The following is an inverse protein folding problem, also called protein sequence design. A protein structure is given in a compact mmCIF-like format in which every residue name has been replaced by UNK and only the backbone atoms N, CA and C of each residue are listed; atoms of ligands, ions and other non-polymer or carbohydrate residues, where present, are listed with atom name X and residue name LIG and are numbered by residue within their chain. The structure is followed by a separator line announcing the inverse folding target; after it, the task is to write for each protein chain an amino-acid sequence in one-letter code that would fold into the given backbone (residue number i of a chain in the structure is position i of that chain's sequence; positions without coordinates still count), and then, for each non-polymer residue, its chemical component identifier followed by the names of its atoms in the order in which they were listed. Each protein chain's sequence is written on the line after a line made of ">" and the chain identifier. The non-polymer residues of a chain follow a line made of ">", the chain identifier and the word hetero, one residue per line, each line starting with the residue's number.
data_IF_263366064109
#
_entry.id   IF_263366064109
#
_cell.length_a   1.000
_cell.length_b   1.000
_cell.length_c   1.000
_cell.angle_alpha   90.00
_cell.angle_beta   90.00
_cell.angle_gamma   90.00
#
_symmetry.space_group_name_H-M   'P 1'
#
loop_
_entity.id
_entity.type
_entity.pdbx_description
1 polymer ?
#
# COMPACT_ATOMS: atom_id res chain seq x y z
N UNK A 1 2.90 36.36 4.03
CA UNK A 1 2.15 37.47 3.52
C UNK A 1 1.13 37.39 2.91
N UNK A 2 0.78 36.50 1.48
CA UNK A 2 -0.14 36.20 0.84
C UNK A 2 -1.28 35.72 1.63
N UNK A 3 -1.34 35.26 2.64
CA UNK A 3 -2.19 34.81 3.44
C UNK A 3 -3.11 35.70 4.23
N UNK A 4 -2.28 36.68 4.59
CA UNK A 4 -2.16 37.99 5.22
C UNK A 4 -3.39 38.97 4.55
N UNK A 5 -2.94 39.24 3.26
CA UNK A 5 -3.44 40.19 1.90
C UNK A 5 -4.70 39.68 1.86
N UNK A 6 -4.90 38.27 1.30
CA UNK A 6 -6.31 37.33 1.60
C UNK A 6 -6.98 37.62 2.86
N UNK A 7 -6.45 38.03 3.84
CA UNK A 7 -7.34 37.85 5.15
C UNK A 7 -7.81 39.25 5.56
N UNK A 8 -6.82 40.28 4.33
CA UNK A 8 -7.32 41.33 5.11
C UNK A 8 -6.97 42.08 5.83
N UNK A 9 -5.36 41.67 6.47
CA UNK A 9 -4.95 42.29 7.81
C UNK A 9 -4.82 43.55 7.34
N UNK A 10 -4.48 44.44 8.61
CA UNK A 10 -4.09 45.83 8.51
C UNK A 10 -2.71 46.28 7.90
N UNK A 11 -2.20 47.00 7.16
CA UNK A 11 -1.10 47.36 6.44
C UNK A 11 -0.03 47.37 7.34
N UNK A 12 -0.06 47.80 8.42
CA UNK A 12 1.37 47.96 9.56
C UNK A 12 1.55 45.92 9.78
N UNK A 13 0.62 45.31 10.13
CA UNK A 13 0.98 43.78 10.00
C UNK A 13 1.69 42.72 8.63
N UNK A 14 1.11 43.49 7.73
CA UNK A 14 1.89 43.08 6.56
C UNK A 14 2.89 43.57 6.58
N UNK A 15 2.76 45.13 6.37
CA UNK A 15 4.25 45.67 6.11
C UNK A 15 5.27 44.63 7.07
N UNK A 16 4.74 44.31 8.40
CA UNK A 16 5.75 43.49 9.54
C UNK A 16 5.79 41.97 9.14
N UNK A 17 5.18 41.17 8.56
CA UNK A 17 5.63 40.01 7.95
C UNK A 17 6.52 39.79 6.25
N UNK A 18 6.26 41.57 5.72
CA UNK A 18 6.90 41.26 4.62
C UNK A 18 8.53 41.79 5.26
N UNK A 19 8.33 42.83 6.34
CA UNK A 19 9.89 42.93 6.61
C UNK A 19 10.77 41.61 7.27
N UNK A 20 9.66 40.70 7.86
CA UNK A 20 10.30 39.45 8.62
C UNK A 20 10.93 38.66 7.51
N UNK A 21 9.82 38.52 6.37
CA UNK A 21 10.13 37.64 5.54
C UNK A 21 11.64 38.05 4.93
N UNK A 22 11.75 39.54 4.26
CA UNK A 22 12.85 40.09 3.44
C UNK A 22 14.16 39.46 4.47
N UNK A 23 13.90 40.05 5.65
CA UNK A 23 15.24 40.04 6.72
C UNK A 23 15.57 38.34 6.77
N UNK A 24 14.54 36.94 7.14
CA UNK A 24 15.18 35.88 6.98
C UNK A 24 15.57 35.57 4.82
N UNK A 25 15.11 36.00 4.49
CA UNK A 25 15.46 35.69 2.65
C UNK A 25 17.13 36.32 2.95
N UNK A 26 17.17 37.67 3.56
CA UNK A 26 18.81 38.01 3.18
C UNK A 26 19.66 37.43 4.26
N UNK A 27 19.08 36.78 5.08
CA UNK A 27 20.33 36.26 6.37
C UNK A 27 20.22 34.69 5.04
N UNK A 28 19.45 34.08 4.55
CA UNK A 28 19.29 33.05 3.75
C UNK A 28 20.58 32.75 2.47
N UNK A 29 20.52 33.70 2.20
CA UNK A 29 21.20 34.48 1.13
C UNK A 29 22.46 34.57 1.59
N UNK A 30 22.94 35.18 2.98
CA UNK A 30 24.35 34.51 3.57
C UNK A 30 24.93 33.46 3.48
N UNK A 31 23.93 32.19 4.04
CA UNK A 31 24.22 30.84 4.12
C UNK A 31 25.20 30.27 3.00
N UNK A 32 26.50 29.52 3.65
CA UNK A 32 27.62 29.20 2.59
C UNK A 32 27.16 28.09 1.88
N UNK A 33 27.26 28.02 0.69
CA UNK A 33 27.24 26.82 -0.20
C UNK A 33 28.06 25.52 0.12
N UNK A 34 27.31 24.63 0.87
CA UNK A 34 28.33 23.44 1.43
C UNK A 34 29.34 23.01 0.32
N UNK A 35 30.72 23.16 0.98
CA UNK A 35 31.72 22.58 -0.08
C UNK A 35 31.44 21.11 -0.38
N UNK A 36 31.81 20.53 -1.69
CA UNK A 36 31.51 18.74 -1.95
C UNK A 36 32.97 18.00 -1.10
N UNK A 37 32.19 16.91 -1.05
CA UNK A 37 32.89 16.31 0.27
C UNK A 37 33.89 15.87 -0.73
N UNK A 38 35.67 16.40 0.27
CA UNK A 38 36.48 15.91 -0.06
C UNK A 38 36.56 14.20 -0.80
N UNK A 39 37.48 13.82 -1.50
CA UNK A 39 37.42 12.56 -2.29
C UNK A 39 36.04 11.91 -2.78
N UNK A 40 34.71 12.69 -2.38
CA UNK A 40 33.19 11.51 -3.17
C UNK A 40 33.26 12.50 -4.45
N UNK A 41 33.91 13.56 -4.49
CA UNK A 41 33.43 14.16 -5.77
C UNK A 41 34.86 14.73 -6.33
N UNK A 42 35.04 14.76 -7.53
CA UNK A 42 36.00 15.74 -8.70
C UNK A 42 35.12 16.91 -9.51
N UNK A 43 35.28 17.63 -9.02
CA UNK A 43 34.54 18.78 -9.61
C UNK A 43 35.30 19.44 -10.84
N UNK A 44 34.58 19.11 -11.81
CA UNK A 44 34.45 19.92 -13.31
C UNK A 44 34.08 21.18 -13.72
N UNK A 45 34.47 21.30 -14.68
CA UNK A 45 34.16 23.00 -15.34
C UNK A 45 32.98 23.47 -14.91
N UNK A 46 31.66 22.81 -15.42
CA UNK A 46 30.63 23.17 -15.09
C UNK A 46 30.23 23.05 -13.19
N UNK A 47 30.52 22.61 -13.00
CA UNK A 47 30.46 22.38 -11.22
C UNK A 47 31.09 23.81 -10.65
N UNK A 48 32.14 24.29 -11.41
CA UNK A 48 32.42 25.75 -10.89
C UNK A 48 31.80 26.62 -11.46
N UNK A 49 30.90 26.56 -12.77
CA UNK A 49 30.53 27.94 -13.20
C UNK A 49 29.18 27.71 -13.05
N UNK A 50 28.33 26.81 -12.73
CA UNK A 50 27.26 26.82 -11.69
C UNK A 50 27.47 27.04 -10.08
N UNK A 51 28.38 27.03 -9.44
CA UNK A 51 28.74 27.37 -8.20
C UNK A 51 28.47 28.84 -8.48
N UNK A 52 29.60 29.76 -9.29
CA UNK A 52 29.38 30.79 -9.57
C UNK A 52 28.43 31.43 -10.39
N UNK A 53 27.31 30.65 -10.99
CA UNK A 53 26.16 31.67 -11.10
C UNK A 53 25.38 31.59 -10.19
N UNK A 54 25.35 30.45 -8.99
CA UNK A 54 24.23 30.56 -7.65
C UNK A 54 24.82 31.41 -6.93
N UNK A 55 26.10 32.04 -6.66
CA UNK A 55 26.16 32.88 -5.59
C UNK A 55 26.62 34.17 -6.52
N UNK A 56 26.59 34.45 -7.95
CA UNK A 56 25.94 35.69 -8.02
C UNK A 56 24.85 36.32 -8.05
N UNK A 57 24.21 34.88 -8.07
CA UNK A 57 22.68 34.95 -8.11
C UNK A 57 21.97 35.69 -6.92
N UNK A 58 22.60 34.53 -5.61
CA UNK A 58 21.69 35.04 -4.44
C UNK A 58 22.40 36.66 -3.84
N UNK A 59 24.03 37.13 -4.72
CA UNK A 59 24.03 38.25 -3.98
C UNK A 59 23.27 38.92 -4.28
N UNK A 60 22.96 39.01 -5.79
CA UNK A 60 22.03 40.38 -6.27
C UNK A 60 20.68 39.98 -6.05
N UNK A 61 20.54 38.77 -5.46
CA UNK A 61 18.65 38.30 -4.70
C UNK A 61 18.72 39.60 -3.30
N UNK A 62 19.84 39.27 -2.71
CA UNK A 62 20.05 39.94 -1.56
C UNK A 62 20.46 41.53 -1.89
N UNK A 63 21.08 42.06 -2.38
CA UNK A 63 20.82 42.93 -2.83
C UNK A 63 20.07 43.72 -3.07
N UNK A 64 18.88 43.53 -3.85
CA UNK A 64 17.60 43.68 -4.10
C UNK A 64 16.54 43.39 -2.71
N UNK A 65 16.98 42.81 -2.24
CA UNK A 65 16.15 42.15 -1.19
C UNK A 65 16.28 43.48 0.07
N UNK A 66 17.46 44.13 0.48
CA UNK A 66 17.91 44.86 1.03
C UNK A 66 17.19 46.01 0.74
N UNK A 67 17.09 46.52 -0.83
CA UNK A 67 17.08 47.70 -1.44
C UNK A 67 15.32 48.02 -1.15
N UNK A 68 14.53 46.64 -1.48
CA UNK A 68 13.21 46.16 -1.17
C UNK A 68 12.71 46.62 0.05
N UNK A 69 13.23 46.00 0.73
CA UNK A 69 13.09 45.83 2.76
C UNK A 69 13.52 47.88 3.00
N UNK A 70 14.25 48.63 2.25
CA UNK A 70 14.09 49.33 2.80
C UNK A 70 13.14 50.95 1.78
N UNK A 71 13.13 50.47 0.66
CA UNK A 71 12.04 51.03 -0.15
C UNK A 71 10.73 50.78 -0.01
N UNK A 72 10.16 49.52 -0.05
CA UNK A 72 9.02 49.13 -0.26
C UNK A 72 7.72 50.28 0.47
N UNK A 73 7.14 50.67 -0.97
CA UNK A 73 5.79 51.55 -0.09
C UNK A 73 4.69 50.80 0.17
N UNK A 74 4.31 50.29 -1.34
CA UNK A 74 2.94 48.83 -1.76
C UNK A 74 3.82 48.12 -1.31
N UNK A 75 2.70 46.85 -0.74
CA UNK A 75 2.66 45.70 0.17
C UNK A 75 2.84 44.65 -1.34
N UNK A 76 2.15 45.30 -2.44
CA UNK A 76 1.35 44.47 -3.49
C UNK A 76 3.03 43.77 -4.20
N UNK A 77 2.36 45.12 -4.59
CA UNK A 77 3.95 45.20 -5.29
C UNK A 77 5.27 44.62 -4.79
N UNK A 78 5.68 44.59 -3.64
CA UNK A 78 6.73 44.38 -3.05
C UNK A 78 6.78 43.00 -2.83
N UNK A 79 5.41 42.27 -2.46
CA UNK A 79 5.29 40.94 -2.90
C UNK A 79 5.22 40.39 -4.20
N UNK A 80 5.16 41.36 -5.60
CA UNK A 80 5.13 40.23 -6.50
C UNK A 80 6.83 40.31 -7.10
N UNK A 81 7.36 41.35 -6.19
CA UNK A 81 8.67 41.21 -6.89
C UNK A 81 9.63 39.93 -5.78
N UNK A 82 9.23 39.84 -4.35
CA UNK A 82 9.75 38.84 -3.95
C UNK A 82 9.22 37.30 -4.77
N UNK A 83 8.03 37.28 -5.15
CA UNK A 83 7.57 35.91 -6.13
C UNK A 83 8.71 35.78 -7.43
N UNK A 84 9.54 37.38 -7.71
CA UNK A 84 10.29 37.22 -9.26
C UNK A 84 11.52 36.28 -8.15
N UNK A 85 11.57 36.96 -7.05
CA UNK A 85 13.08 35.98 -6.71
C UNK A 85 13.08 34.88 -5.95
N UNK A 86 11.67 34.09 -5.65
CA UNK A 86 11.38 32.88 -5.59
C UNK A 86 11.36 32.02 -6.78
N UNK A 87 10.82 33.00 -7.64
CA UNK A 87 11.33 31.96 -9.51
C UNK A 87 12.56 32.03 -9.53
N UNK A 88 13.27 32.83 -9.68
CA UNK A 88 14.99 32.48 -9.87
C UNK A 88 15.47 32.12 -9.45
N UNK A 89 15.26 31.55 -7.49
CA UNK A 89 15.69 30.96 -6.66
C UNK A 89 15.22 29.20 -7.42
N UNK A 90 14.36 28.69 -7.47
CA UNK A 90 13.15 28.08 -7.90
C UNK A 90 14.00 27.51 -9.51
N UNK A 91 14.42 28.27 -9.87
CA UNK A 91 14.95 28.01 -11.28
C UNK A 91 16.99 27.53 -11.17
N UNK A 92 17.32 28.19 -10.34
CA UNK A 92 18.42 27.95 -9.80
C UNK A 92 18.41 25.89 -9.41
N UNK A 93 17.53 25.42 -8.82
CA UNK A 93 17.55 24.35 -8.04
C UNK A 93 17.36 23.00 -9.37
N UNK A 94 17.18 23.45 -10.40
CA UNK A 94 17.14 22.83 -11.02
C UNK A 94 18.29 22.27 -11.52
N UNK A 95 18.55 20.82 -11.64
CA UNK A 95 20.05 20.12 -11.94
C UNK A 95 20.03 20.23 -13.43
N UNK A 96 20.77 20.87 -14.49
CA UNK A 96 20.77 20.45 -15.84
C UNK A 96 21.23 19.34 -16.78
N UNK A 97 22.13 18.30 -15.84
CA UNK A 97 22.56 17.35 -15.83
C UNK A 97 22.11 16.19 -14.70
N UNK A 98 21.13 16.22 -14.24
CA UNK A 98 20.22 15.10 -13.14
C UNK A 98 20.59 13.79 -14.03
N UNK A 99 20.97 12.75 -13.63
CA UNK A 99 21.27 11.86 -14.06
C UNK A 99 20.50 10.60 -12.79
N UNK A 100 20.43 10.90 -11.84
CA UNK A 100 19.82 10.37 -10.93
C UNK A 100 18.05 10.03 -11.32
N UNK A 101 17.36 8.79 -11.45
CA UNK A 101 15.70 8.90 -11.85
C UNK A 101 15.21 9.31 -10.63
N UNK A 102 13.75 9.65 -10.96
CA UNK A 102 12.98 9.67 -10.00
C UNK A 102 12.10 8.62 -8.90
N UNK A 103 12.11 8.57 -7.81
CA UNK A 103 11.62 7.05 -7.23
C UNK A 103 10.00 6.82 -7.82
N UNK A 104 9.76 6.22 -8.49
CA UNK A 104 8.34 5.80 -8.68
C UNK A 104 7.41 4.65 -8.15
N UNK A 105 5.90 5.05 -6.89
CA UNK A 105 6.06 4.03 -6.66
C UNK A 105 4.57 3.46 -7.49
N UNK A 106 4.37 1.85 -7.69
CA UNK A 106 3.73 1.11 -8.61
C UNK A 106 2.73 0.61 -7.54
N UNK A 107 1.46 0.84 -8.33
CA UNK A 107 0.19 -0.21 -8.00
C UNK A 107 0.29 -1.13 -9.11
N UNK A 108 0.15 -2.39 -8.73
CA UNK A 108 0.19 -3.38 -9.77
C UNK A 108 -0.96 -4.33 -9.40
N UNK A 109 -2.12 -4.41 -10.51
CA UNK A 109 -3.21 -5.39 -10.27
C UNK A 109 -2.72 -6.44 -11.39
N UNK A 110 -2.37 -7.74 -11.37
CA UNK A 110 -2.21 -8.79 -12.39
C UNK A 110 -1.31 -7.84 -13.30
N UNK A 111 -1.31 -7.89 -14.46
CA UNK A 111 -0.02 -7.33 -14.85
C UNK A 111 -0.22 -5.74 -15.66
N UNK A 112 -1.07 -5.25 -15.21
CA UNK A 112 -1.28 -4.06 -15.18
C UNK A 112 -1.27 -2.75 -14.26
N UNK A 113 0.09 -1.70 -14.60
CA UNK A 113 0.40 -0.41 -13.74
C UNK A 113 -1.33 0.47 -13.63
N UNK A 114 -2.16 0.09 -12.41
CA UNK A 114 -3.27 1.16 -12.27
C UNK A 114 -3.14 1.95 -11.60
N UNK A 115 -1.94 2.16 -10.97
CA UNK A 115 -1.82 4.13 -10.29
C UNK A 115 -0.43 3.94 -10.07
N UNK A 116 0.17 5.11 -10.10
CA UNK A 116 1.58 5.64 -9.34
C UNK A 116 1.51 6.89 -8.90
N UNK A 117 2.86 6.89 -7.96
CA UNK A 117 3.15 8.20 -7.79
C UNK A 117 4.75 8.53 -7.86
N UNK A 118 5.04 9.78 -8.41
CA UNK A 118 6.74 9.99 -8.79
C UNK A 118 6.80 10.63 -8.23
N UNK A 119 8.40 10.58 -7.14
CA UNK A 119 8.95 11.36 -6.16
C UNK A 119 10.32 11.41 -6.85
N UNK A 120 10.55 13.25 -7.03
CA UNK A 120 11.65 13.20 -6.93
C UNK A 120 13.21 12.81 -6.40
N UNK A 121 13.99 12.48 -7.02
CA UNK A 121 15.07 11.67 -5.58
C UNK A 121 15.51 12.82 -4.84
N UNK A 122 16.04 14.03 -5.34
CA UNK A 122 16.66 14.88 -4.60
C UNK A 122 15.89 15.29 -3.54
N UNK A 123 14.30 15.04 -3.38
CA UNK A 123 13.48 15.04 -2.12
C UNK A 123 13.45 14.33 -1.02
N UNK A 124 14.22 12.73 -1.46
CA UNK A 124 14.36 11.56 -0.62
C UNK A 124 15.92 11.47 -0.30
N UNK A 125 17.24 12.36 -0.88
CA UNK A 125 18.29 12.30 -0.92
C UNK A 125 18.68 12.33 0.97
N UNK A 126 19.56 11.48 1.17
CA UNK A 126 20.05 11.85 3.17
C UNK A 126 21.15 12.47 2.40
N UNK A 127 21.32 13.54 3.51
CA UNK A 127 22.92 14.06 4.11
C UNK A 127 22.65 13.88 6.01
N UNK A 128 23.93 13.95 6.47
CA UNK A 128 24.13 14.03 7.62
C UNK A 128 23.66 15.18 8.08
N UNK A 129 24.09 16.51 7.60
CA UNK A 129 23.10 17.58 7.62
C UNK A 129 21.79 18.19 7.42
N UNK A 130 20.73 18.33 8.53
CA UNK A 130 19.24 18.25 7.94
C UNK A 130 19.08 19.61 7.40
N UNK A 131 19.81 20.29 6.65
CA UNK A 131 19.35 21.46 5.94
C UNK A 131 19.77 20.73 4.40
N UNK A 132 20.50 20.06 4.42
CA UNK A 132 21.39 19.64 3.22
C UNK A 132 20.25 18.07 2.87
N UNK A 133 19.59 17.97 3.89
CA UNK A 133 19.08 16.22 3.49
C UNK A 133 17.38 17.14 2.63
N UNK A 134 16.78 16.21 1.93
CA UNK A 134 15.65 16.14 0.84
C UNK A 134 14.60 16.20 1.95
N UNK A 135 13.68 16.74 1.74
CA UNK A 135 12.41 17.45 2.41
C UNK A 135 11.65 16.43 2.84
N UNK A 136 11.38 15.05 2.53
CA UNK A 136 10.97 13.97 2.24
C UNK A 136 12.19 12.81 3.02
N UNK A 137 12.84 12.97 3.06
CA UNK A 137 13.54 11.93 3.44
C UNK A 137 13.58 11.61 5.47
N UNK A 138 12.96 10.63 5.29
CA UNK A 138 12.80 9.84 6.58
C UNK A 138 11.94 10.20 7.07
N UNK A 139 10.80 10.90 6.43
CA UNK A 139 9.39 11.61 7.09
C UNK A 139 8.37 10.62 6.32
N UNK A 140 7.49 10.38 7.26
CA UNK A 140 6.10 9.44 6.84
C UNK A 140 5.50 10.99 6.36
N UNK A 141 4.90 10.12 5.25
CA UNK A 141 4.27 10.85 3.81
C UNK A 141 3.14 10.44 3.49
N UNK A 142 2.12 10.71 3.59
CA UNK A 142 0.49 10.14 2.99
C UNK A 142 0.29 10.89 1.08
N UNK A 143 0.30 10.19 0.47
CA UNK A 143 0.50 10.48 -0.79
C UNK A 143 -0.80 10.13 -1.98
N UNK A 144 -1.66 10.63 -1.99
CA UNK A 144 -2.33 9.83 -3.32
C UNK A 144 -1.90 9.58 -4.96
N UNK A 145 -2.08 8.61 -5.10
CA UNK A 145 -1.97 7.46 -6.43
C UNK A 145 -2.76 8.28 -7.36
N UNK A 146 -1.53 8.73 -8.65
CA UNK A 146 -2.56 9.09 -10.12
C UNK A 146 -2.40 7.91 -11.08
N UNK A 147 -3.82 8.13 -11.73
CA UNK A 147 -3.95 7.17 -12.62
C UNK A 147 -3.14 7.19 -13.75
N UNK A 148 -2.57 5.90 -14.40
CA UNK A 148 -1.00 6.30 -15.34
C UNK A 148 -1.35 6.83 -16.59
N UNK A 149 -2.84 6.75 -17.27
CA UNK A 149 -3.49 6.96 -18.28
C UNK A 149 -4.64 7.65 -18.09
N UNK A 150 -4.93 8.91 -18.44
CA UNK A 150 -6.51 9.69 -18.33
C UNK A 150 -6.59 10.46 -18.84
N UNK A 151 -7.35 10.03 -20.41
CA UNK A 151 -7.84 11.22 -21.23
C UNK A 151 -8.58 12.04 -20.71
N UNK A 152 -9.02 13.11 -20.83
CA UNK A 152 -9.40 14.16 -19.67
C UNK A 152 -11.15 13.75 -20.00
N UNK A 153 -11.56 12.73 -20.42
CA UNK A 153 -13.23 12.38 -20.68
C UNK A 153 -13.15 11.45 -19.69
N UNK A 154 -12.32 10.53 -18.78
CA UNK A 154 -12.76 8.98 -18.07
C UNK A 154 -12.00 9.76 -16.43
N UNK A 155 -12.32 10.79 -16.23
CA UNK A 155 -11.72 11.21 -14.91
C UNK A 155 -12.57 10.32 -14.27
N UNK A 156 -12.37 9.21 -13.47
CA UNK A 156 -12.90 8.69 -12.51
C UNK A 156 -13.02 9.59 -11.00
N UNK A 157 -14.22 10.01 -10.81
CA UNK A 157 -14.45 10.22 -9.38
C UNK A 157 -13.48 10.48 -7.82
N UNK A 158 -13.29 8.52 -8.34
CA UNK A 158 -12.86 8.48 -7.15
C UNK A 158 -11.00 8.20 -7.29
N UNK A 159 -10.85 8.11 -5.93
CA UNK A 159 -9.13 8.02 -6.02
C UNK A 159 -8.67 7.01 -6.00
N UNK A 160 -7.34 6.63 -6.74
CA UNK A 160 -6.98 5.23 -6.89
C UNK A 160 -6.88 4.46 -5.73
N UNK A 161 -5.92 5.25 -4.79
CA UNK A 161 -5.71 4.82 -3.44
C UNK A 161 -4.92 5.88 -2.24
N UNK A 162 -4.90 5.64 -1.52
CA UNK A 162 -4.03 6.59 -0.52
C UNK A 162 -3.08 5.88 0.29
N UNK A 163 -1.72 5.72 0.06
CA UNK A 163 -0.55 5.31 0.80
C UNK A 163 0.37 5.94 1.82
N UNK A 164 0.37 5.87 2.62
CA UNK A 164 1.13 5.96 3.83
C UNK A 164 2.60 5.62 4.00
N UNK A 165 3.95 5.78 3.75
CA UNK A 165 5.12 5.48 3.64
C UNK A 165 6.01 6.42 4.15
N UNK A 166 7.21 5.82 4.61
CA UNK A 166 8.59 6.63 5.05
C UNK A 166 9.48 6.39 3.73
N UNK A 167 10.27 6.85 3.41
CA UNK A 167 11.39 6.70 2.32
C UNK A 167 12.66 7.43 2.51
N UNK A 168 13.74 6.63 2.25
CA UNK A 168 14.97 6.82 2.68
C UNK A 168 16.05 6.45 1.32
N UNK A 169 16.58 7.65 0.80
CA UNK A 169 17.67 7.63 -0.05
C UNK A 169 18.73 7.88 0.18
N UNK A 170 19.83 6.91 0.35
CA UNK A 170 21.70 7.36 0.79
C UNK A 170 22.45 6.45 -0.05
N UNK A 171 23.38 6.19 0.25
CA UNK A 171 24.46 5.23 0.49
C UNK A 171 24.03 3.69 0.87
N UNK A 172 24.49 3.07 0.68
CA UNK A 172 24.31 1.80 1.81
C UNK A 172 25.60 1.65 2.83
N UNK A 173 26.72 2.07 2.89
CA UNK A 173 27.28 2.46 4.24
C UNK A 173 26.39 3.34 5.22
N UNK A 174 25.57 4.34 5.11
CA UNK A 174 24.64 4.71 5.96
C UNK A 174 23.59 3.80 6.41
N UNK A 175 23.30 2.86 6.08
CA UNK A 175 21.85 2.13 6.42
C UNK A 175 21.77 2.13 7.64
N UNK A 176 22.75 2.12 8.62
CA UNK A 176 22.59 2.33 10.43
C UNK A 176 22.07 3.30 10.15
N UNK A 177 22.12 4.15 10.43
CA UNK A 177 21.83 5.68 9.96
C UNK A 177 20.30 5.25 9.44
N UNK A 178 19.35 5.01 8.83
CA UNK A 178 18.61 4.62 8.44
C UNK A 178 17.06 3.71 9.63
N UNK A 179 18.14 3.01 9.69
CA UNK A 179 17.05 1.79 10.93
C UNK A 179 17.54 2.82 12.47
N UNK A 180 18.31 3.66 12.85
CA UNK A 180 17.91 4.54 13.80
C UNK A 180 16.82 5.60 13.97
N UNK A 181 17.07 6.09 12.66
CA UNK A 181 15.61 6.99 12.20
C UNK A 181 14.36 6.65 12.34
N UNK A 182 14.25 5.00 12.36
CA UNK A 182 12.29 4.45 12.69
C UNK A 182 12.14 4.59 13.80
N UNK A 183 11.89 5.65 14.29
CA UNK A 183 11.81 5.78 15.33
C UNK A 183 9.98 6.10 15.67
N UNK A 184 9.17 6.66 14.59
CA UNK A 184 7.92 6.78 14.46
C UNK A 184 6.89 5.61 14.37
N UNK A 185 7.51 4.48 14.75
CA UNK A 185 6.80 3.12 14.91
C UNK A 185 7.63 2.49 15.76
N UNK A 186 6.23 1.68 16.84
CA UNK A 186 7.17 0.90 17.97
C UNK A 186 7.53 -0.66 16.95
N UNK A 187 8.06 -0.96 16.97
CA UNK A 187 8.59 -2.51 16.92
C UNK A 187 8.15 -3.40 17.66
N UNK A 188 6.58 -3.84 17.44
CA UNK A 188 6.02 -4.77 18.44
C UNK A 188 6.34 -6.20 18.00
N UNK A 189 7.07 -6.74 18.94
CA UNK A 189 7.61 -8.43 18.38
C UNK A 189 6.48 -9.19 19.28
N UNK A 190 5.04 -9.71 18.95
CA UNK A 190 4.01 -10.78 19.52
C UNK A 190 4.76 -11.89 19.15
N UNK A 191 4.31 -12.05 20.40
CA UNK A 191 3.93 -14.54 20.68
C UNK A 191 2.69 -14.57 20.08
N UNK A 192 2.49 -15.56 19.26
CA UNK A 192 1.46 -15.74 18.08
C UNK A 192 1.02 -17.09 18.77
N UNK A 193 -0.10 -17.52 18.67
CA UNK A 193 -0.05 -18.85 18.79
C UNK A 193 -2.31 -18.96 18.63
N UNK A 194 -2.75 -19.76 17.90
CA UNK A 194 -4.09 -20.20 17.59
C UNK A 194 -4.39 -21.38 18.30
N UNK A 195 -5.84 -20.53 19.24
CA UNK A 195 -6.07 -21.61 20.05
C UNK A 195 -7.67 -22.86 18.59
N UNK A 196 -7.66 -23.63 18.79
CA UNK A 196 -8.17 -24.81 17.29
C UNK A 196 -9.54 -25.38 18.21
N UNK A 197 -10.39 -25.19 17.85
CA UNK A 197 -12.07 -26.44 18.27
C UNK A 197 -12.34 -26.94 17.01
N UNK A 198 -12.77 -27.88 17.10
CA UNK A 198 -14.00 -29.07 16.30
C UNK A 198 -15.39 -28.89 17.23
N UNK A 199 -16.36 -28.62 15.90
CA UNK A 199 -18.22 -28.96 16.02
C UNK A 199 -18.30 -30.38 15.82
N UNK A 200 -18.48 -31.07 17.23
CA UNK A 200 -19.35 -32.31 17.05
C UNK A 200 -20.71 -31.73 17.92
N UNK A 201 -21.34 -33.00 16.61
CA UNK A 201 -23.17 -32.90 17.06
C UNK A 201 -23.58 -31.58 17.78
N UNK A 202 -23.01 -30.36 17.09
CA UNK A 202 -23.61 -29.05 17.08
C UNK A 202 -22.77 -28.29 18.94
N UNK A 203 -21.81 -29.26 19.11
CA UNK A 203 -20.79 -28.57 20.36
C UNK A 203 -19.54 -28.60 19.58
N UNK A 204 -18.83 -27.06 20.46
CA UNK A 204 -17.54 -26.53 19.90
C UNK A 204 -16.60 -27.54 20.92
N UNK A 205 -15.75 -28.32 20.63
CA UNK A 205 -14.70 -29.06 21.56
C UNK A 205 -12.92 -28.95 20.94
N UNK A 206 -12.42 -28.79 22.11
CA UNK A 206 -11.19 -29.31 21.70
C UNK A 206 -10.02 -30.49 21.50
N UNK A 207 -11.34 -31.52 21.81
CA UNK A 207 -10.94 -32.91 22.11
C UNK A 207 -11.97 -33.36 21.04
N UNK A 208 -11.23 -34.78 20.68
CA UNK A 208 -12.21 -35.27 19.99
C UNK A 208 -11.76 -36.53 18.43
N UNK A 209 -12.15 -37.77 17.97
CA UNK A 209 -11.32 -38.25 16.84
C UNK A 209 -11.14 -36.81 15.64
N UNK A 210 -12.09 -35.86 15.63
CA UNK A 210 -11.67 -35.24 14.07
C UNK A 210 -11.33 -34.63 14.22
N UNK A 211 -10.31 -34.02 15.85
CA UNK A 211 -9.52 -33.06 16.08
C UNK A 211 -8.29 -33.52 15.27
N UNK A 212 -8.07 -32.97 14.30
CA UNK A 212 -6.69 -33.02 13.35
C UNK A 212 -5.43 -32.26 13.26
N UNK A 213 -6.00 -31.23 14.60
CA UNK A 213 -4.66 -30.28 14.92
C UNK A 213 -4.72 -29.75 16.38
N UNK A 214 -3.43 -29.43 16.82
CA UNK A 214 -3.37 -29.43 18.37
C UNK A 214 -4.22 -28.26 18.66
N UNK A 215 -5.06 -28.34 20.06
CA UNK A 215 -5.43 -27.34 20.79
C UNK A 215 -4.68 -25.95 20.62
N UNK A 216 -3.54 -25.93 20.90
CA UNK A 216 -2.72 -24.50 20.79
C UNK A 216 -1.81 -24.77 19.64
N UNK A 217 -1.92 -24.29 18.61
CA UNK A 217 -0.77 -24.31 17.16
C UNK A 217 -0.21 -23.09 16.74
N UNK A 218 1.19 -23.09 16.12
CA UNK A 218 1.24 -21.90 14.81
C UNK A 218 -0.08 -21.46 13.49
N UNK A 219 0.01 -20.84 12.77
CA UNK A 219 -1.06 -20.19 11.90
C UNK A 219 -1.20 -21.72 10.76
N UNK A 220 -0.60 -22.23 10.78
CA UNK A 220 -1.13 -23.61 9.96
C UNK A 220 -1.45 -24.47 10.69
N UNK A 221 -1.35 -24.69 12.02
CA UNK A 221 -2.07 -25.36 12.51
C UNK A 221 -1.65 -26.71 12.95
N UNK A 222 0.13 -27.09 12.59
CA UNK A 222 0.74 -28.32 12.30
C UNK A 222 1.57 -27.89 13.61
N UNK A 223 2.18 -27.19 14.09
CA UNK A 223 3.10 -27.17 15.22
C UNK A 223 2.22 -26.95 16.65
N UNK A 224 2.37 -27.59 17.44
CA UNK A 224 1.90 -27.25 18.96
C UNK A 224 2.93 -26.05 19.49
N UNK A 225 1.75 -25.26 19.60
CA UNK A 225 2.20 -23.81 20.31
C UNK A 225 1.66 -23.05 21.57
N UNK A 226 1.65 -24.36 23.10
CA UNK A 226 1.14 -24.09 24.22
C UNK A 226 1.63 -22.34 24.49
N UNK A 227 0.26 -21.19 24.98
CA UNK A 227 0.64 -20.16 25.81
C UNK A 227 1.45 -19.75 26.78
N UNK A 228 1.87 -21.36 27.54
CA UNK A 228 2.31 -21.52 28.58
C UNK A 228 4.22 -21.51 28.63
N UNK A 229 4.14 -22.02 27.37
CA UNK A 229 5.63 -22.56 26.57
C UNK A 229 6.61 -21.08 26.17
N UNK A 230 5.75 -20.16 25.90
CA UNK A 230 6.51 -18.92 25.06
C UNK A 230 7.51 -18.31 26.11
N UNK A 231 8.85 -18.25 25.81
CA UNK A 231 9.82 -17.08 26.96
C UNK A 231 10.28 -16.38 25.82
N UNK A 232 10.31 -15.02 26.26
CA UNK A 232 11.04 -13.97 25.78
C UNK A 232 12.20 -14.05 25.16
N UNK A 233 13.04 -13.81 24.53
CA UNK A 233 14.48 -13.94 24.08
C UNK A 233 15.32 -13.27 24.79
N UNK A 234 16.21 -13.59 25.05
CA UNK A 234 17.73 -12.76 26.27
C UNK A 234 17.05 -11.05 25.89
N UNK A 235 16.93 -10.65 27.76
CA UNK A 235 16.61 -9.10 26.75
C UNK A 235 15.12 -8.43 26.79
N UNK A 236 14.73 -9.53 26.34
CA UNK A 236 13.07 -9.10 26.45
C UNK A 236 12.26 -9.40 27.69
N UNK A 237 11.38 -8.75 27.86
CA UNK A 237 10.17 -9.13 28.44
C UNK A 237 8.58 -8.89 28.07
N UNK A 238 8.06 -9.37 28.73
CA UNK A 238 6.75 -10.02 28.27
C UNK A 238 6.04 -8.26 28.09
N UNK A 239 5.48 -7.74 27.59
CA UNK A 239 4.11 -6.28 27.83
C UNK A 239 3.03 -6.70 27.66
N UNK A 240 2.59 -6.84 28.84
CA UNK A 240 1.07 -7.56 29.24
C UNK A 240 1.11 -9.10 29.07
N UNK A 241 -0.29 -9.33 29.43
CA UNK A 241 -0.98 -10.93 29.37
C UNK A 241 -1.37 -11.34 27.38
N UNK A 242 -2.04 -12.30 27.22
CA UNK A 242 -2.12 -13.16 26.36
C UNK A 242 -3.67 -12.14 26.15
N UNK A 243 -3.90 -11.69 24.37
CA UNK A 243 -4.88 -10.85 24.31
C UNK A 243 -5.67 -11.40 23.16
N UNK A 244 -6.51 -11.47 22.18
CA UNK A 244 -7.17 -12.11 21.19
C UNK A 244 -7.17 -10.87 20.42
N UNK A 245 -6.45 -11.07 19.19
CA UNK A 245 -6.19 -10.36 18.24
C UNK A 245 -6.88 -10.97 16.45
N UNK A 246 -7.66 -10.75 16.66
CA UNK A 246 -8.56 -11.07 15.15
C UNK A 246 -7.72 -10.80 14.12
N UNK A 247 -7.71 -11.56 12.78
CA UNK A 247 -6.53 -11.05 11.49
C UNK A 247 -7.45 -10.24 10.93
N UNK A 248 -7.38 -8.93 11.42
CA UNK A 248 -8.43 -7.76 10.26
C UNK A 248 -8.82 -7.48 9.43
N UNK A 249 -7.52 -8.65 8.06
CA UNK A 249 -7.77 -8.36 6.96
C UNK A 249 -9.70 -9.92 6.56
N UNK A 250 -9.94 -10.79 7.53
CA UNK A 250 -10.95 -11.13 7.92
C UNK A 250 -12.28 -10.02 8.18
N UNK A 251 -12.32 -9.28 8.33
CA UNK A 251 -13.38 -7.90 9.04
C UNK A 251 -13.80 -7.77 8.02
N UNK A 252 -13.23 -7.64 6.43
CA UNK A 252 -13.42 -6.91 5.14
C UNK A 252 -13.93 -8.33 4.32
N UNK A 253 -14.81 -7.57 4.06
CA UNK A 253 -15.67 -8.71 2.79
C UNK A 253 -14.79 -8.13 1.44
N UNK A 254 -14.97 -9.09 0.41
CA UNK A 254 -13.81 -9.35 -0.84
C UNK A 254 -14.01 -7.73 -1.47
N UNK A 255 -15.12 -6.90 -1.48
CA UNK A 255 -15.56 -6.12 -2.28
C UNK A 255 -15.59 -4.34 -1.40
N UNK A 256 -14.75 -4.86 0.28
CA UNK A 256 -15.13 -4.01 1.37
C UNK A 256 -14.30 -2.67 0.39
N UNK A 257 -15.06 -1.33 0.62
CA UNK A 257 -14.22 -0.06 -0.02
C UNK A 257 -13.90 -0.24 -1.60
N UNK A 258 -15.01 -1.16 -2.55
CA UNK A 258 -15.34 -1.03 -3.70
C UNK A 258 -15.82 -0.85 -4.16
N UNK A 259 -16.69 0.19 -5.44
CA UNK A 259 -18.04 0.39 -5.68
C UNK A 259 -17.77 -0.48 -7.24
N UNK A 260 -17.35 -0.92 -7.49
CA UNK A 260 -17.11 -1.46 -8.85
C UNK A 260 -15.93 -3.25 -8.32
N UNK A 261 -16.13 -3.87 -8.39
CA UNK A 261 -15.91 -5.23 -7.81
C UNK A 261 -15.63 -6.29 -9.27
N UNK A 262 -14.72 -7.02 -9.60
CA UNK A 262 -14.74 -8.03 -10.24
C UNK A 262 -14.95 -9.27 -9.33
N UNK A 263 -16.52 -10.36 -10.09
CA UNK A 263 -16.52 -11.20 -9.64
C UNK A 263 -15.57 -12.43 -10.50
N UNK A 264 -15.07 -13.45 -9.98
CA UNK A 264 -14.49 -14.38 -10.69
C UNK A 264 -14.76 -15.98 -9.72
N UNK A 265 -14.74 -16.61 -10.74
CA UNK A 265 -14.38 -18.48 -10.41
C UNK A 265 -14.06 -18.91 -11.56
N UNK A 266 -13.32 -20.18 -10.99
CA UNK A 266 -12.52 -21.05 -12.07
C UNK A 266 -13.29 -22.20 -12.44
N UNK A 267 -13.80 -22.58 -13.37
CA UNK A 267 -14.43 -23.86 -13.58
C UNK A 267 -13.37 -24.73 -14.14
N UNK A 268 -13.29 -25.92 -13.39
CA UNK A 268 -12.27 -26.83 -13.44
C UNK A 268 -12.74 -28.50 -14.44
N UNK A 269 -11.38 -28.84 -14.85
CA UNK A 269 -12.17 -30.11 -15.53
C UNK A 269 -10.28 -30.53 -15.36
N UNK A 270 -10.85 -32.35 -15.09
CA UNK A 270 -9.82 -33.64 -14.93
C UNK A 270 -9.61 -34.62 -15.97
N UNK A 271 -8.50 -35.45 -16.43
CA UNK A 271 -8.70 -36.21 -17.14
C UNK A 271 -8.31 -37.47 -15.89
N UNK A 272 -8.62 -38.60 -16.51
CA UNK A 272 -7.77 -39.89 -15.91
C UNK A 272 -6.52 -40.20 -16.24
N UNK A 273 -6.05 -40.42 -18.09
CA UNK A 273 -5.44 -40.40 -18.09
C UNK A 273 -4.78 -39.90 -19.52
N UNK A 274 -3.57 -39.54 -19.61
CA UNK A 274 -2.80 -38.83 -20.46
C UNK A 274 -3.88 -38.95 -21.69
N UNK A 275 -3.72 -37.54 -22.50
CA UNK A 275 -4.46 -38.21 -23.79
C UNK A 275 -5.88 -38.06 -23.87
N UNK A 276 -7.01 -38.44 -23.19
CA UNK A 276 -7.84 -38.88 -22.55
C UNK A 276 -9.49 -37.43 -22.79
N UNK A 277 -10.62 -37.71 -22.72
CA UNK A 277 -11.13 -36.50 -22.87
C UNK A 277 -11.23 -35.64 -21.55
N UNK A 278 -11.30 -34.40 -22.11
CA UNK A 278 -11.37 -33.68 -20.06
C UNK A 278 -13.27 -34.01 -19.39
N UNK A 279 -13.26 -33.85 -18.87
CA UNK A 279 -14.35 -34.44 -17.44
C UNK A 279 -14.56 -33.60 -16.45
N UNK A 280 -15.42 -32.67 -15.84
CA UNK A 280 -15.86 -32.64 -14.73
C UNK A 280 -14.85 -32.77 -13.50
N UNK A 281 -14.09 -31.98 -13.22
CA UNK A 281 -12.99 -32.51 -12.25
C UNK A 281 -14.46 -32.73 -10.85
N UNK A 282 -13.55 -33.50 -9.58
CA UNK A 282 -14.10 -33.96 -8.39
C UNK A 282 -14.58 -32.61 -7.64
N UNK A 283 -13.82 -31.06 -8.36
CA UNK A 283 -14.45 -29.67 -7.52
C UNK A 283 -14.71 -29.12 -8.87
N UNK A 284 -15.50 -29.16 -9.21
CA UNK A 284 -15.65 -28.61 -10.78
C UNK A 284 -15.21 -27.01 -10.50
N UNK A 285 -15.79 -26.23 -9.19
CA UNK A 285 -15.71 -24.88 -9.25
C UNK A 285 -14.57 -24.56 -8.07
N UNK A 286 -13.68 -23.57 -8.50
CA UNK A 286 -13.11 -23.39 -7.70
C UNK A 286 -12.29 -21.69 -8.07
N UNK A 287 -11.86 -21.18 -6.54
CA UNK A 287 -11.19 -19.85 -6.55
C UNK A 287 -9.82 -19.82 -7.17
N UNK A 288 -9.30 -19.07 -6.97
CA UNK A 288 -7.98 -18.45 -7.21
C UNK A 288 -6.48 -19.64 -6.80
N UNK A 289 -6.83 -20.21 -5.15
CA UNK A 289 -6.54 -21.08 -4.99
C UNK A 289 -6.55 -22.21 -4.67
N UNK A 290 -7.52 -22.65 -5.63
CA UNK A 290 -8.41 -23.94 -5.43
C UNK A 290 -9.00 -24.40 -4.29
N UNK A 291 -9.38 -23.46 -3.83
CA UNK A 291 -10.36 -23.76 -2.44
C UNK A 291 -11.86 -23.99 -3.28
N UNK A 292 -12.54 -24.96 -3.05
CA UNK A 292 -14.28 -25.06 -3.34
C UNK A 292 -14.97 -23.71 -3.55
N UNK A 293 -15.87 -23.38 -4.80
CA UNK A 293 -16.57 -22.39 -5.13
C UNK A 293 -17.76 -22.28 -5.27
N UNK A 294 -18.67 -21.65 -5.28
CA UNK A 294 -20.38 -22.16 -6.03
C UNK A 294 -20.05 -21.90 -7.43
N UNK A 295 -21.06 -22.90 -8.01
CA UNK A 295 -20.77 -22.64 -9.59
C UNK A 295 -21.78 -20.76 -9.80
N UNK A 296 -21.32 -20.58 -11.11
CA UNK A 296 -21.29 -19.51 -11.41
C UNK A 296 -22.75 -18.55 -11.55
N UNK A 297 -23.45 -20.24 -11.97
CA UNK A 297 -25.15 -20.29 -12.18
C UNK A 297 -25.87 -19.35 -10.88
N UNK A 298 -25.41 -20.12 -9.54
CA UNK A 298 -25.85 -20.03 -8.38
C UNK A 298 -25.27 -19.14 -7.07
N UNK A 299 -24.16 -18.26 -7.93
CA UNK A 299 -23.57 -17.14 -7.21
C UNK A 299 -24.31 -16.04 -7.32
N UNK A 300 -25.05 -16.06 -5.68
CA UNK A 300 -25.72 -14.14 -5.79
C UNK A 300 -25.05 -13.29 -5.67
N UNK A 301 -25.72 -12.22 -6.12
CA UNK A 301 -24.94 -10.90 -5.88
C UNK A 301 -25.85 -10.41 -4.79
N UNK A 302 -24.45 -9.76 -3.90
CA UNK A 302 -24.51 -9.43 -2.77
C UNK A 302 -26.00 -8.00 -2.46
N UNK A 303 -26.37 -7.88 -1.68
CA UNK A 303 -27.10 -6.77 -1.09
C UNK A 303 -26.86 -5.26 -1.76
N UNK A 304 -27.20 -4.78 -2.08
CA UNK A 304 -26.71 -3.18 -2.59
C UNK A 304 -26.09 -3.67 -4.20
N UNK A 305 -25.68 -4.33 -4.74
CA UNK A 305 -24.92 -4.53 -6.18
C UNK A 305 -25.97 -5.12 -7.08
N UNK A 306 -25.37 -4.62 -8.32
CA UNK A 306 -25.81 -5.02 -9.54
C UNK A 306 -24.73 -5.66 -10.58
N UNK A 307 -25.11 -6.35 -11.25
CA UNK A 307 -24.60 -6.58 -12.47
C UNK A 307 -23.97 -5.93 -13.35
N UNK A 308 -23.01 -6.18 -14.22
CA UNK A 308 -22.79 -4.88 -15.33
C UNK A 308 -22.90 -5.68 -16.79
N UNK A 309 -22.31 -6.78 -16.27
CA UNK A 309 -22.28 -8.03 -17.58
C UNK A 309 -22.70 -9.18 -17.18
N UNK A 310 -22.70 -10.30 -18.06
CA UNK A 310 -23.11 -11.53 -17.86
C UNK A 310 -21.57 -12.00 -17.97
N UNK A 311 -21.35 -13.38 -17.43
CA UNK A 311 -19.92 -13.84 -17.19
C UNK A 311 -19.27 -14.00 -18.70
N UNK A 312 -18.24 -13.61 -18.49
CA UNK A 312 -16.93 -13.44 -19.50
C UNK A 312 -16.16 -14.59 -18.90
N UNK A 313 -15.11 -15.26 -20.49
CA UNK A 313 -14.07 -15.84 -19.87
C UNK A 313 -13.06 -14.74 -20.25
N UNK A 314 -12.01 -14.83 -19.14
CA UNK A 314 -10.78 -14.30 -19.03
C UNK A 314 -9.72 -14.59 -20.27
N UNK A 315 -9.41 -14.29 -21.22
CA UNK A 315 -8.88 -14.24 -22.16
C UNK A 315 -7.45 -13.55 -22.10
N UNK A 316 -7.45 -12.46 -20.80
CA UNK A 316 -6.27 -11.75 -21.03
C UNK A 316 -5.28 -12.11 -20.20
N UNK A 317 -5.42 -13.18 -19.67
CA UNK A 317 -4.34 -14.00 -18.87
C UNK A 317 -3.29 -15.31 -20.20
N UNK A 318 -2.34 -16.09 -19.53
CA UNK A 318 -1.64 -16.87 -20.33
C UNK A 318 -2.83 -18.17 -20.58
N UNK A 319 -3.68 -18.43 -20.93
CA UNK A 319 -4.18 -19.10 -21.66
C UNK A 319 -4.64 -19.68 -23.20
N UNK A 320 -4.81 -20.77 -23.25
CA UNK A 320 -5.64 -21.08 -24.71
C UNK A 320 -6.54 -20.18 -25.57
N UNK A 321 -7.05 -20.55 -26.71
CA UNK A 321 -7.73 -19.72 -27.45
C UNK A 321 -9.49 -19.82 -26.75
N UNK A 322 -9.79 -20.62 -26.26
CA UNK A 322 -10.68 -21.26 -25.26
C UNK A 322 -10.60 -20.94 -23.53
N UNK A 323 -10.09 -20.26 -23.21
CA UNK A 323 -9.94 -20.06 -21.99
C UNK A 323 -9.00 -20.93 -20.86
N UNK A 324 -8.50 -21.76 -21.44
CA UNK A 324 -8.09 -22.64 -20.52
C UNK A 324 -6.37 -22.58 -20.28
N UNK A 325 -6.24 -22.97 -18.91
CA UNK A 325 -4.89 -23.27 -18.37
C UNK A 325 -4.52 -24.45 -17.85
N UNK A 326 -3.60 -25.17 -18.10
CA UNK A 326 -3.34 -26.95 -18.04
C UNK A 326 -2.28 -26.84 -16.62
N UNK A 327 -2.43 -27.73 -15.98
CA UNK A 327 -1.51 -28.89 -15.42
C UNK A 327 -1.24 -30.00 -15.18
N UNK A 328 -0.37 -30.48 -14.33
CA UNK A 328 -0.44 -32.14 -14.58
C UNK A 328 -0.96 -32.47 -12.91
N UNK A 329 -0.95 -31.60 -11.63
CA UNK A 329 -1.90 -31.94 -10.62
C UNK A 329 -2.44 -30.47 -10.15
N UNK A 330 -3.71 -30.48 -9.82
CA UNK A 330 -3.97 -29.16 -9.48
C UNK A 330 -3.84 -28.23 -8.19
N UNK A 331 -3.01 -29.32 -7.30
CA UNK A 331 -2.66 -28.71 -5.99
C UNK A 331 -1.39 -28.60 -5.99
N UNK A 332 -0.13 -29.17 -6.98
CA UNK A 332 1.04 -28.79 -6.66
C UNK A 332 1.90 -28.36 -7.61
N UNK A 333 1.25 -27.71 -8.78
CA UNK A 333 1.61 -27.15 -9.59
C UNK A 333 1.73 -25.54 -10.27
N UNK A 334 2.07 -25.04 -11.25
CA UNK A 334 1.81 -24.04 -11.77
C UNK A 334 1.51 -24.37 -12.74
N UNK A 335 0.19 -23.39 -13.85
CA UNK A 335 -1.21 -23.42 -15.11
C UNK A 335 -0.10 -22.98 -15.93
N UNK A 336 -0.05 -23.70 -17.07
CA UNK A 336 0.63 -23.11 -18.55
C UNK A 336 -0.13 -22.92 -19.41
N UNK A 337 -0.03 -21.79 -20.66
CA UNK A 337 -1.88 -21.72 -21.34
C UNK A 337 -1.67 -22.54 -22.81
N UNK A 338 -0.36 -23.39 -22.47
CA UNK A 338 -0.38 -24.73 -24.09
C UNK A 338 -0.95 -26.40 -23.17
N UNK A 339 -2.16 -26.97 -23.89
CA UNK A 339 -2.36 -28.20 -23.53
C UNK A 339 -1.18 -28.87 -23.44
N UNK A 340 -0.50 -30.14 -23.07
CA UNK A 340 -0.45 -30.87 -23.15
C UNK A 340 -0.44 -32.34 -23.29
N UNK A 341 -0.01 -33.30 -23.62
CA UNK A 341 -0.81 -34.71 -23.78
C UNK A 341 -0.77 -35.45 -22.00
N UNK A 342 0.48 -35.39 -21.33
CA UNK A 342 0.37 -35.31 -19.86
C UNK A 342 -0.70 -34.37 -19.05
N UNK A 343 -0.72 -33.38 -19.40
CA UNK A 343 -1.56 -32.67 -18.27
C UNK A 343 -2.80 -33.20 -17.59
N UNK A 344 -3.36 -33.29 -16.96
CA UNK A 344 -4.34 -34.32 -16.47
C UNK A 344 -5.43 -33.34 -15.45
N UNK A 345 -5.11 -32.15 -15.16
CA UNK A 345 -5.86 -30.88 -14.93
C UNK A 345 -6.23 -29.82 -15.98
N UNK A 346 -7.52 -29.07 -15.91
CA UNK A 346 -6.95 -27.72 -16.61
C UNK A 346 -8.45 -26.48 -15.71
N UNK A 347 -7.99 -25.52 -15.84
CA UNK A 347 -9.27 -24.55 -15.32
C UNK A 347 -9.08 -23.28 -16.17
N UNK A 348 -10.64 -22.78 -16.68
CA UNK A 348 -10.56 -21.81 -17.12
C UNK A 348 -11.58 -20.76 -16.06
N UNK A 349 -11.10 -19.83 -16.35
CA UNK A 349 -11.70 -18.24 -15.14
C UNK A 349 -12.81 -17.76 -16.08
N UNK A 350 -13.92 -17.49 -15.31
CA UNK A 350 -15.01 -16.98 -15.50
C UNK A 350 -14.76 -15.72 -14.81
N UNK A 351 -15.46 -14.05 -15.36
CA UNK A 351 -15.61 -13.02 -15.03
C UNK A 351 -16.51 -12.37 -15.11
N UNK A 352 -17.05 -11.58 -14.22
CA UNK A 352 -18.59 -11.03 -14.33
C UNK A 352 -18.47 -9.60 -13.00
N UNK A 353 -18.36 -8.55 -13.95
CA UNK A 353 -18.24 -7.33 -13.22
C UNK A 353 -19.82 -6.93 -12.26
N UNK A 354 -19.53 -6.26 -11.23
CA UNK A 354 -20.55 -5.63 -10.61
C UNK A 354 -20.03 -4.60 -9.87
N UNK A 355 -21.53 -3.18 -10.20
CA UNK A 355 -21.67 -2.18 -9.45
C UNK A 355 -22.34 -2.04 -8.37
N UNK A 356 -21.87 -1.31 -7.29
CA UNK A 356 -22.72 -0.79 -6.03
C UNK A 356 -24.11 -0.03 -6.14
N UNK A 357 -24.73 0.01 -5.84
CA UNK A 357 -26.00 1.04 -5.85
C UNK A 357 -26.12 1.88 -5.24
N UNK A 358 -25.75 1.97 -3.86
CA UNK A 358 -25.86 2.81 -2.71
C UNK A 358 -24.56 3.56 -2.73
N UNK A 359 -24.48 5.15 -1.57
CA UNK A 359 -23.90 5.43 -1.23
C UNK A 359 -22.83 4.97 0.29
N UNK A 360 -21.82 6.01 0.45
CA UNK A 360 -20.55 5.27 1.81
C UNK A 360 -21.66 5.46 3.21
N UNK A 361 -22.64 5.60 3.10
CA UNK A 361 -22.98 5.87 5.09
C UNK A 361 -23.63 4.99 5.53
N UNK A 362 -24.07 3.23 4.28
CA UNK A 362 -24.48 2.15 4.68
C UNK A 362 -23.19 1.33 5.05
N UNK A 363 -22.27 1.60 4.51
CA UNK A 363 -21.20 0.67 4.90
C UNK A 363 -20.64 1.06 6.43
N UNK A 364 -20.36 1.85 6.62
CA UNK A 364 -19.86 2.07 8.26
C UNK A 364 -20.69 1.67 9.00
N UNK A 365 -21.70 1.39 9.13
CA UNK A 365 -22.79 0.82 9.71
C UNK A 365 -22.40 -0.49 9.37
N UNK A 366 -22.78 -1.24 8.75
CA UNK A 366 -22.39 -2.72 8.57
C UNK A 366 -20.83 -3.16 9.10
N UNK A 367 -20.14 -1.96 9.09
CA UNK A 367 -18.41 -2.04 9.68
C UNK A 367 -18.66 -2.83 11.19
N UNK A 368 -19.66 -1.14 11.54
CA UNK A 368 -19.43 -1.25 12.96
C UNK A 368 -20.01 -2.05 13.59
N UNK A 369 -20.63 -2.99 13.33
CA UNK A 369 -21.88 -4.16 13.42
C UNK A 369 -20.71 -4.82 13.07
N UNK A 370 -19.98 -5.26 12.08
CA UNK A 370 -19.20 -6.42 12.52
C UNK A 370 -17.93 -6.69 13.46
N UNK A 371 -17.42 -5.44 13.34
CA UNK A 371 -16.64 -4.95 14.70
C UNK A 371 -16.97 -5.47 16.32
N UNK A 372 -18.63 -5.15 16.30
CA UNK A 372 -19.49 -5.57 17.40
C UNK A 372 -18.88 -6.82 17.84
N UNK A 373 -19.96 -7.85 16.43
CA UNK A 373 -20.02 -9.10 16.32
C UNK A 373 -18.76 -9.94 16.87
N UNK A 374 -17.63 -9.31 16.73
CA UNK A 374 -16.44 -10.34 16.45
C UNK A 374 -15.45 -10.76 18.20
N UNK A 375 -16.18 -9.49 19.33
CA UNK A 375 -15.56 -9.36 20.65
C UNK A 375 -15.18 -11.16 21.38
N UNK A 376 -15.48 -12.31 20.84
CA UNK A 376 -15.00 -13.23 20.79
C UNK A 376 -13.79 -13.82 19.90
N UNK A 377 -13.35 -13.09 18.80
CA UNK A 377 -12.23 -13.60 17.75
C UNK A 377 -12.70 -15.08 17.46
N UNK A 378 -13.58 -15.78 17.11
CA UNK A 378 -13.47 -16.98 16.48
C UNK A 378 -13.15 -16.83 14.98
N UNK A 379 -12.74 -17.22 14.29
CA UNK A 379 -12.84 -17.79 13.26
C UNK A 379 -13.02 -18.90 12.17
N UNK A 380 -13.98 -19.28 11.54
CA UNK A 380 -14.40 -20.58 11.04
C UNK A 380 -14.10 -21.20 9.91
N UNK A 381 -13.93 -22.44 9.98
CA UNK A 381 -14.19 -22.78 8.35
C UNK A 381 -14.86 -24.76 8.06
N UNK A 382 -14.87 -24.95 7.13
CA UNK A 382 -15.91 -26.21 7.29
C UNK A 382 -14.73 -27.49 7.09
N UNK A 383 -13.32 -27.24 7.31
CA UNK A 383 -12.32 -27.97 7.59
C UNK A 383 -10.83 -26.76 7.77
N UNK A 384 -9.63 -27.20 8.36
CA UNK A 384 -8.87 -26.95 9.05
C UNK A 384 -7.42 -26.28 7.69
N UNK A 385 -7.96 -26.99 6.70
CA UNK A 385 -6.65 -26.86 5.08
C UNK A 385 -7.61 -25.57 4.12
N UNK A 386 -9.07 -25.53 4.76
CA UNK A 386 -8.92 -24.48 3.91
C UNK A 386 -9.63 -23.07 4.18
N UNK A 387 -9.52 -21.98 3.80
CA UNK A 387 -9.53 -20.56 4.22
C UNK A 387 -10.97 -20.20 5.15
N UNK A 388 -9.93 -19.64 6.58
CA UNK A 388 -11.23 -19.21 7.62
C UNK A 388 -12.06 -17.77 6.89
N UNK A 389 -13.28 -17.60 7.77
CA UNK A 389 -13.68 -16.50 7.28
C UNK A 389 -14.59 -16.18 9.02
N UNK A 390 -15.16 -14.80 9.12
CA UNK A 390 -15.40 -14.33 10.02
C UNK A 390 -16.85 -14.95 11.02
N UNK A 391 -17.64 -15.43 10.04
CA UNK A 391 -19.02 -15.57 10.45
C UNK A 391 -19.29 -16.78 10.33
N UNK A 392 -20.33 -17.50 11.57
CA UNK A 392 -20.27 -18.82 11.10
C UNK A 392 -21.46 -19.25 10.46
N UNK A 393 -20.77 -20.49 9.59
CA UNK A 393 -22.39 -21.08 8.68
C UNK A 393 -22.41 -22.58 9.14
N UNK A 394 -23.36 -23.33 8.61
CA UNK A 394 -23.75 -24.47 8.83
C UNK A 394 -22.45 -25.42 8.50
N UNK A 395 -21.88 -25.21 7.48
CA UNK A 395 -20.77 -26.16 7.16
C UNK A 395 -19.65 -26.28 7.90
N UNK A 396 -19.79 -24.95 8.95
CA UNK A 396 -17.86 -24.67 9.88
C UNK A 396 -18.29 -26.07 10.33
N UNK A 397 -17.21 -26.75 10.49
CA UNK A 397 -16.52 -28.14 11.08
C UNK A 397 -15.52 -27.85 12.26
N UNK A 398 -14.99 -26.63 11.36
CA UNK A 398 -13.66 -26.18 12.88
C UNK A 398 -13.62 -24.88 13.06
N UNK A 399 -13.66 -24.20 14.04
CA UNK A 399 -13.02 -22.70 14.13
C UNK A 399 -11.79 -22.45 15.16
N UNK A 400 -11.17 -21.26 14.79
CA UNK A 400 -10.06 -20.88 15.44
C UNK A 400 -10.16 -20.03 15.93
N UNK A 401 -9.42 -19.31 17.14
CA UNK A 401 -9.12 -17.98 17.53
C UNK A 401 -7.10 -17.56 17.60
N UNK A 402 -7.32 -16.25 17.12
CA UNK A 402 -5.60 -16.27 17.32
C UNK A 402 -4.86 -15.27 18.57
N UNK A 403 -4.33 -15.64 19.36
CA UNK A 403 -3.81 -15.10 20.42
C UNK A 403 -2.09 -14.12 20.07
N UNK A 404 -2.11 -12.67 20.37
CA UNK A 404 -0.87 -12.42 20.66
C UNK A 404 -0.93 -11.38 22.31
N UNK A 405 0.52 -12.05 22.53
CA UNK A 405 1.07 -11.69 23.84
C UNK A 405 2.47 -10.47 23.45
#
# INVERSE_FOLDING_TARGET
>A
VNIGVKAKLPVPELAQLLISLLDQLITDCDTPLSPPLAGQHVSNELDKLTEGLRKDTFQTIKTSAISLRESATDVNEAVSEVEQYLSTIKNLTVEPQNSMPDIVIWMICGQKRIAYYRIPANELLYSEDDEMRGRNCARIMSVVLKYPQVKDKDKKSELPSVVRFKLWFGLQTQEKVWHQMQKDGELAVFAETYENQVNILGSWTNKGPTMSRPKWSDSEGRIELNKGEFNPPPGWKWDGDWYISPEMSMLFDKDAGHSTFLEDVYECQSRNLPGTNWMLASRPWADVKGDPAQDRAVIALPEGWKWDDDWQIDLNRAVDEEGWEYCVEATIGGYGPVEKTYHLCRRRRWLRPRTHVHGAAKRKEKLDEQQKKQGEGWEYAPLFNLKFHAQERKVDLVRRRRWHR
#
